data_IF_653745297043
#
_entry.id   IF_653745297043
#
_cell.length_a   1.000
_cell.length_b   1.000
_cell.length_c   1.000
_cell.angle_alpha   90.00
_cell.angle_beta   90.00
_cell.angle_gamma   90.00
#
_symmetry.space_group_name_H-M   'P 1'
#
loop_
_entity.id
_entity.type
_entity.pdbx_description
1 polymer ?
#
# COMPACT_ATOMS: atom_id res chain seq x y z
N UNK A 1 -21.89 14.54 -15.11
CA UNK A 1 -21.52 14.20 -13.96
C UNK A 1 -20.34 13.32 -13.93
N UNK A 2 -19.24 13.93 -13.24
CA UNK A 2 -18.17 13.34 -13.04
C UNK A 2 -18.33 12.24 -11.64
N UNK A 3 -18.08 10.93 -12.08
CA UNK A 3 -17.80 9.36 -10.67
C UNK A 3 -16.36 9.48 -10.72
N UNK A 4 -16.81 9.97 -9.30
CA UNK A 4 -15.10 8.72 -8.91
C UNK A 4 -15.22 7.23 -8.99
N UNK A 5 -14.01 6.63 -9.32
CA UNK A 5 -13.87 5.66 -10.05
C UNK A 5 -13.62 4.87 -8.59
N UNK A 6 -13.90 3.80 -8.35
CA UNK A 6 -13.48 2.43 -7.25
C UNK A 6 -12.99 1.35 -7.41
N UNK A 7 -12.04 0.38 -6.98
CA UNK A 7 -11.96 -0.67 -7.79
C UNK A 7 -11.06 -1.59 -6.99
N UNK A 8 -11.69 -2.40 -5.67
CA UNK A 8 -11.02 -3.14 -4.77
C UNK A 8 -10.51 -4.39 -4.99
N UNK A 9 -9.65 -5.15 -4.65
CA UNK A 9 -8.44 -6.04 -5.18
C UNK A 9 -8.07 -6.62 -3.93
N UNK A 10 -7.39 -8.25 -4.07
CA UNK A 10 -6.65 -8.95 -3.01
C UNK A 10 -5.36 -8.77 -3.79
N UNK A 11 -4.21 -7.86 -2.82
CA UNK A 11 -3.01 -8.34 -2.89
C UNK A 11 -2.12 -9.31 -2.02
N UNK A 12 -1.26 -9.65 -2.08
CA UNK A 12 -0.09 -10.15 -1.72
C UNK A 12 1.17 -10.20 -1.37
N UNK A 13 1.64 -9.43 -0.14
CA UNK A 13 2.55 -8.84 -0.18
C UNK A 13 3.28 -9.78 0.81
N UNK A 14 4.55 -9.26 1.11
CA UNK A 14 5.35 -9.77 2.47
C UNK A 14 5.11 -8.99 3.62
N UNK A 15 5.17 -9.56 5.12
CA UNK A 15 4.76 -9.09 5.69
C UNK A 15 6.45 -9.27 6.42
N UNK A 16 7.51 -7.99 6.96
CA UNK A 16 8.71 -8.07 7.33
C UNK A 16 8.82 -8.51 8.86
N UNK A 17 7.61 -8.08 9.44
CA UNK A 17 7.54 -8.61 10.80
C UNK A 17 7.13 -9.77 11.07
N UNK A 18 6.78 -10.46 10.70
CA UNK A 18 6.27 -12.21 10.54
C UNK A 18 7.87 -13.17 9.75
N UNK A 19 8.69 -12.52 9.19
CA UNK A 19 10.19 -13.29 8.47
C UNK A 19 9.89 -13.15 7.68
N UNK A 20 8.75 -11.81 6.53
CA UNK A 20 8.48 -12.09 4.94
C UNK A 20 7.65 -13.27 4.24
N UNK A 21 6.21 -13.34 5.71
CA UNK A 21 5.29 -14.64 5.20
C UNK A 21 4.15 -13.67 4.32
N UNK A 22 3.78 -14.62 3.25
CA UNK A 22 2.93 -14.12 2.44
C UNK A 22 1.56 -13.46 3.45
N UNK A 23 1.20 -12.79 3.48
CA UNK A 23 0.14 -12.44 3.86
C UNK A 23 -1.19 -11.87 2.85
N UNK A 24 -1.99 -11.98 2.78
CA UNK A 24 -3.37 -11.15 1.82
C UNK A 24 -4.13 -9.71 2.13
N UNK A 25 -4.03 -9.17 1.98
CA UNK A 25 -4.56 -7.40 2.08
C UNK A 25 -5.50 -7.13 1.19
N UNK A 26 -6.38 -6.51 1.82
CA UNK A 26 -7.64 -5.35 0.71
C UNK A 26 -6.45 -4.37 -0.11
N UNK A 27 -6.28 -4.26 -1.16
CA UNK A 27 -6.19 -3.11 -1.72
C UNK A 27 -7.08 -2.48 -2.37
N UNK A 28 -7.43 -1.29 -2.69
CA UNK A 28 -8.51 -0.52 -3.27
C UNK A 28 -7.32 0.68 -4.15
N UNK A 29 -7.80 0.59 -5.60
CA UNK A 29 -7.68 1.45 -6.40
C UNK A 29 -8.45 2.94 -6.23
N UNK A 30 -8.50 3.98 -6.50
CA UNK A 30 -9.34 5.37 -6.71
C UNK A 30 -8.75 6.04 -7.27
N UNK A 31 -9.39 6.90 -8.35
CA UNK A 31 -9.09 7.65 -9.73
C UNK A 31 -9.82 8.91 -9.44
N UNK A 32 -9.08 9.90 -9.22
CA UNK A 32 -9.80 11.08 -8.94
C UNK A 32 -9.27 11.72 -10.61
N UNK A 33 -11.42 11.96 -10.68
CA UNK A 33 -11.39 12.37 -12.50
C UNK A 33 -11.30 13.93 -12.49
N UNK A 34 -11.45 14.55 -11.70
CA UNK A 34 -10.93 16.11 -12.06
C UNK A 34 -9.24 16.47 -12.23
N UNK A 35 -8.29 15.95 -11.31
CA UNK A 35 -7.02 15.88 -11.86
C UNK A 35 -6.35 14.52 -12.30
N UNK A 36 -6.90 13.70 -12.89
CA UNK A 36 -6.62 12.37 -13.74
C UNK A 36 -5.68 11.46 -12.73
N UNK A 37 -5.50 11.78 -11.86
CA UNK A 37 -4.77 11.13 -10.53
C UNK A 37 -5.27 10.02 -10.17
N UNK A 38 -4.33 8.92 -10.14
CA UNK A 38 -4.41 7.57 -9.81
C UNK A 38 -3.94 7.62 -8.19
N UNK A 39 -4.35 6.85 -7.12
CA UNK A 39 -3.94 6.55 -5.50
C UNK A 39 -4.43 5.20 -5.37
N UNK A 40 -3.63 3.98 -4.78
CA UNK A 40 -3.75 3.07 -4.44
C UNK A 40 -3.66 2.89 -2.89
N UNK A 41 -4.93 2.49 -2.04
CA UNK A 41 -4.87 2.32 -1.40
C UNK A 41 -4.77 0.95 -0.13
N UNK A 42 -4.07 0.49 0.62
CA UNK A 42 -3.78 -0.75 1.15
C UNK A 42 -4.59 -0.62 2.28
N UNK A 43 -5.48 -1.47 3.01
CA UNK A 43 -6.04 -1.83 4.19
C UNK A 43 -4.99 -3.15 4.62
N UNK A 44 -3.40 -2.80 5.30
CA UNK A 44 -2.88 -3.31 5.49
C UNK A 44 -3.25 -4.21 7.33
N UNK A 45 -4.17 -3.58 7.69
CA UNK A 45 -4.64 -4.03 9.59
C UNK A 45 -3.80 -3.80 10.25
N UNK A 46 -2.43 -3.28 9.83
CA UNK A 46 -1.27 -2.84 10.78
C UNK A 46 -1.37 -1.28 11.34
N UNK A 47 -2.08 -2.04 12.38
CA UNK A 47 -2.83 -0.70 13.03
C UNK A 47 -1.50 0.11 13.36
N UNK A 48 -1.62 1.52 13.81
CA UNK A 48 -0.73 2.75 13.37
C UNK A 48 0.79 1.65 12.89
N UNK A 49 0.96 2.01 11.34
CA UNK A 49 2.42 1.72 11.61
C UNK A 49 3.64 2.22 12.27
N UNK A 50 3.94 1.98 13.12
CA UNK A 50 5.20 2.30 13.87
C UNK A 50 5.31 3.41 13.31
N UNK A 51 6.07 5.27 13.77
CA UNK A 51 6.44 5.94 12.61
C UNK A 51 7.64 5.39 12.19
N UNK A 52 7.64 4.98 11.27
CA UNK A 52 8.77 4.41 10.41
C UNK A 52 9.32 5.18 9.31
N UNK A 53 11.18 5.24 9.77
CA UNK A 53 11.37 6.35 8.66
C UNK A 53 11.76 5.65 7.74
N UNK A 54 10.73 5.96 6.74
CA UNK A 54 10.76 5.77 5.06
C UNK A 54 12.13 5.62 4.26
N UNK A 55 12.93 6.52 4.70
CA UNK A 55 14.09 7.38 4.29
C UNK A 55 15.30 5.90 4.57
N UNK A 56 15.23 5.60 5.87
CA UNK A 56 15.98 4.26 6.10
C UNK A 56 15.75 2.86 5.80
N UNK A 57 14.73 2.51 5.44
CA UNK A 57 14.32 1.56 4.54
C UNK A 57 14.64 1.25 3.56
N UNK A 58 14.71 2.75 2.44
CA UNK A 58 15.09 2.45 1.20
C UNK A 58 16.64 2.31 1.06
N UNK A 59 17.56 3.45 2.07
CA UNK A 59 19.24 2.72 2.25
C UNK A 59 19.31 1.44 2.89
N UNK A 60 18.40 0.88 3.44
CA UNK A 60 18.97 -0.75 3.86
C UNK A 60 18.89 -1.88 2.14
N UNK A 61 17.74 -1.34 1.85
CA UNK A 61 17.36 -1.90 0.63
C UNK A 61 18.24 -1.81 -0.35
N UNK A 62 18.73 -1.30 -0.47
CA UNK A 62 20.31 -0.84 -1.15
C UNK A 62 21.18 -1.17 -1.53
N UNK A 63 21.76 -1.94 -0.09
CA UNK A 63 22.91 -2.80 0.35
C UNK A 63 22.73 -4.47 0.10
N UNK A 64 22.12 -4.81 -0.33
CA UNK A 64 21.91 -5.99 -0.67
C UNK A 64 22.37 -6.55 -1.91
#
# INVERSE_FOLDING_TARGET
MVELRKEGYLCCLLDPQSGFEKKEWLGETRWDPLTGDMVRVFDLGLGKLPEMDMEEMLRRGTEG
#
